data_IF_138248942497
#
_entry.id   IF_138248942497
#
_cell.length_a   1.000
_cell.length_b   1.000
_cell.length_c   1.000
_cell.angle_alpha   90.00
_cell.angle_beta   90.00
_cell.angle_gamma   90.00
#
_symmetry.space_group_name_H-M   'P 1'
#
loop_
_entity.id
_entity.type
_entity.pdbx_description
1 polymer ?
#
# COMPACT_ATOMS: atom_id res chain seq x y z
N UNK A 1 2.24 3.87 -25.60
CA UNK A 1 0.72 3.68 -25.59
C UNK A 1 -0.10 2.80 -25.18
N UNK A 2 -0.79 3.01 -24.25
CA UNK A 2 -0.61 2.02 -22.74
C UNK A 2 -2.31 1.23 -23.20
N UNK A 3 -2.48 0.55 -24.20
CA UNK A 3 -3.36 -0.40 -24.08
C UNK A 3 -4.36 -1.08 -23.20
N UNK A 4 -4.23 -0.12 -22.33
CA UNK A 4 -5.52 -0.88 -20.93
C UNK A 4 -6.21 0.42 -21.02
N UNK A 5 -7.88 -0.47 -21.13
CA UNK A 5 -8.76 0.14 -20.86
C UNK A 5 -8.87 1.24 -19.51
N UNK A 6 -9.23 2.13 -18.83
CA UNK A 6 -9.55 3.00 -17.82
C UNK A 6 -10.18 1.90 -16.89
N UNK A 7 -11.38 1.04 -17.41
CA UNK A 7 -12.22 0.44 -16.33
C UNK A 7 -11.58 -0.66 -16.11
N UNK A 8 -10.50 -1.68 -17.45
CA UNK A 8 -9.95 -2.55 -16.49
C UNK A 8 -8.79 -2.39 -15.80
N UNK A 9 -7.84 -0.75 -15.74
CA UNK A 9 -6.62 -0.34 -14.51
C UNK A 9 -7.80 -0.21 -13.61
N UNK A 10 -8.78 0.29 -13.25
CA UNK A 10 -9.39 0.24 -11.86
C UNK A 10 -10.06 -0.83 -11.10
N UNK A 11 -10.67 -2.09 -11.93
CA UNK A 11 -10.43 -3.36 -11.81
C UNK A 11 -9.41 -3.81 -11.31
N UNK A 12 -7.90 -3.71 -11.93
CA UNK A 12 -6.61 -4.13 -11.92
C UNK A 12 -6.57 -3.75 -10.10
N UNK A 13 -6.52 -2.48 -10.15
CA UNK A 13 -6.37 -1.60 -9.12
C UNK A 13 -7.11 -2.27 -8.18
N UNK A 14 -8.26 -2.13 -8.20
CA UNK A 14 -9.21 -2.80 -6.55
C UNK A 14 -9.13 -4.30 -6.16
N UNK A 15 -8.13 -4.78 -7.05
CA UNK A 15 -8.11 -6.41 -7.35
C UNK A 15 -6.76 -6.42 -6.03
N UNK A 16 -5.61 -5.27 -6.72
CA UNK A 16 -4.68 -5.45 -5.61
C UNK A 16 -4.81 -4.52 -4.65
N UNK A 17 -6.12 -4.06 -4.34
CA UNK A 17 -6.35 -3.53 -2.63
C UNK A 17 -7.17 -4.17 -2.47
N UNK A 18 -7.65 -5.52 -2.57
CA UNK A 18 -8.57 -6.43 -1.79
C UNK A 18 -6.98 -7.87 -1.74
N UNK A 19 -6.02 -8.04 -2.54
CA UNK A 19 -4.85 -8.43 -1.68
C UNK A 19 -3.73 -8.46 -2.80
N UNK A 20 -2.78 -7.71 -1.82
CA UNK A 20 -1.61 -7.03 -1.91
C UNK A 20 -0.10 -8.44 -2.09
N UNK A 21 -0.61 -9.62 -2.09
CA UNK A 21 0.01 -10.39 -2.00
C UNK A 21 0.47 -11.20 -3.04
N UNK A 22 -0.61 -10.93 -4.09
CA UNK A 22 -0.28 -11.70 -5.48
C UNK A 22 0.65 -11.18 -6.33
N UNK A 23 1.03 -12.44 -7.01
CA UNK A 23 2.34 -12.48 -7.77
C UNK A 23 1.82 -11.63 -9.08
N UNK A 24 2.42 -11.82 -10.13
CA UNK A 24 2.19 -10.93 -11.88
C UNK A 24 1.32 -11.81 -12.30
N UNK A 25 1.48 -13.22 -12.67
CA UNK A 25 1.08 -14.11 -13.08
C UNK A 25 -0.83 -14.06 -12.27
N UNK A 26 -0.78 -14.48 -11.17
CA UNK A 26 -1.81 -14.45 -10.81
C UNK A 26 -2.80 -13.17 -11.27
N UNK A 27 -2.21 -12.41 -11.02
CA UNK A 27 -3.30 -10.76 -11.51
C UNK A 27 -3.44 -11.16 -13.28
N UNK A 28 -2.59 -11.51 -13.66
CA UNK A 28 -2.42 -11.59 -15.28
C UNK A 28 -3.88 -12.96 -15.53
N UNK A 29 -3.52 -14.25 -14.60
CA UNK A 29 -5.05 -15.05 -14.72
C UNK A 29 -6.16 -14.74 -14.57
N UNK A 30 -6.03 -13.84 -13.52
CA UNK A 30 -7.52 -13.17 -13.22
C UNK A 30 -7.95 -12.13 -13.96
N UNK A 31 -7.23 -10.91 -15.23
CA UNK A 31 -7.70 -10.49 -15.33
C UNK A 31 -8.48 -10.99 -16.80
N UNK A 32 -7.56 -12.49 -17.45
CA UNK A 32 -7.92 -13.45 -18.28
C UNK A 32 -9.22 -14.11 -18.01
N UNK A 33 -9.51 -14.31 -16.62
CA UNK A 33 -10.77 -14.70 -16.59
C UNK A 33 -11.75 -13.78 -16.24
N UNK A 34 -11.75 -12.40 -15.28
CA UNK A 34 -12.52 -12.41 -14.80
C UNK A 34 -13.21 -11.26 -16.14
N UNK A 35 -12.01 -11.14 -17.22
CA UNK A 35 -12.11 -9.73 -17.68
C UNK A 35 -12.27 -10.34 -19.33
N UNK A 36 -11.98 -11.30 -19.53
CA UNK A 36 -11.34 -11.72 -20.73
C UNK A 36 -10.22 -11.16 -21.40
N UNK A 37 -9.32 -10.65 -21.00
CA UNK A 37 -8.60 -9.69 -21.46
C UNK A 37 -7.13 -10.20 -21.46
N UNK A 38 -6.67 -11.01 -22.35
CA UNK A 38 -5.25 -11.38 -22.72
C UNK A 38 -4.53 -10.83 -23.38
N UNK A 39 -3.60 -9.69 -21.81
CA UNK A 39 -2.90 -8.40 -21.95
C UNK A 39 -1.28 -9.23 -21.58
N UNK A 40 -0.46 -8.43 -22.57
CA UNK A 40 0.80 -9.01 -22.02
C UNK A 40 1.09 -8.63 -20.70
N UNK A 41 2.11 -9.11 -19.87
CA UNK A 41 3.01 -8.76 -18.90
C UNK A 41 3.38 -7.18 -18.77
N UNK A 42 4.04 -7.07 -19.70
CA UNK A 42 4.90 -5.34 -19.83
C UNK A 42 3.60 -4.73 -20.31
N UNK A 43 2.71 -4.80 -20.39
CA UNK A 43 1.50 -4.00 -20.61
C UNK A 43 1.19 -3.27 -19.04
N UNK A 44 0.80 -4.83 -17.92
CA UNK A 44 0.79 -4.21 -17.22
C UNK A 44 1.66 -3.48 -15.94
N UNK A 45 2.84 -4.21 -16.65
CA UNK A 45 3.80 -3.80 -15.26
C UNK A 45 4.05 -2.43 -15.59
N UNK A 46 4.07 -1.74 -17.13
CA UNK A 46 3.60 0.00 -17.16
C UNK A 46 2.64 0.17 -16.59
N UNK A 47 1.27 -0.35 -16.23
CA UNK A 47 0.66 0.42 -15.78
C UNK A 47 0.47 0.52 -14.67
N UNK A 48 1.29 -0.59 -13.72
CA UNK A 48 1.58 -0.62 -12.45
C UNK A 48 2.75 0.67 -11.70
N UNK A 49 3.57 0.63 -12.71
CA UNK A 49 4.61 1.75 -12.98
C UNK A 49 4.35 3.00 -12.59
N UNK A 50 3.31 3.14 -13.83
CA UNK A 50 2.81 4.05 -13.39
C UNK A 50 1.57 4.70 -12.37
N UNK A 51 1.38 3.41 -11.49
CA UNK A 51 0.65 3.51 -10.51
C UNK A 51 1.28 3.31 -9.11
N UNK A 52 2.97 3.54 -9.29
CA UNK A 52 3.51 3.27 -8.14
C UNK A 52 3.30 3.81 -6.80
N UNK A 53 2.85 5.30 -6.70
CA UNK A 53 2.98 6.11 -6.17
C UNK A 53 1.76 6.21 -5.24
N UNK A 54 0.72 5.29 -5.56
CA UNK A 54 -0.59 4.89 -5.09
C UNK A 54 -0.58 3.46 -4.59
N UNK A 55 0.60 2.41 -5.67
CA UNK A 55 0.79 1.08 -4.67
C UNK A 55 1.80 1.09 -3.81
N UNK A 56 2.97 2.18 -3.51
CA UNK A 56 3.35 2.52 -2.28
C UNK A 56 2.72 2.73 -0.55
N UNK A 57 1.45 3.36 -1.27
CA UNK A 57 0.57 3.86 -0.25
C UNK A 57 -0.48 2.34 0.16
N UNK A 58 -0.63 1.88 -0.88
CA UNK A 58 -1.19 0.68 -0.50
C UNK A 58 -0.86 -0.45 -0.06
N UNK A 59 0.71 -0.16 -0.49
CA UNK A 59 1.48 -1.62 0.46
C UNK A 59 1.92 -1.06 1.72
N UNK A 60 1.52 0.55 2.52
CA UNK A 60 2.14 0.84 3.37
C UNK A 60 0.71 0.36 4.22
N UNK A 61 -0.48 0.49 4.03
CA UNK A 61 -2.09 0.49 4.38
C UNK A 61 -2.18 -0.93 4.22
N UNK A 62 -1.44 -1.98 3.88
CA UNK A 62 -1.44 -3.46 4.17
C UNK A 62 -0.62 -4.04 4.95
N UNK A 63 0.73 -3.48 5.37
CA UNK A 63 1.43 -3.64 6.19
C UNK A 63 0.92 -3.13 7.76
N UNK A 64 0.04 -2.16 7.59
CA UNK A 64 -0.84 -2.12 8.79
C UNK A 64 -1.82 -2.65 9.14
N UNK A 65 -2.01 -2.77 8.26
CA UNK A 65 -3.40 -4.11 8.36
C UNK A 65 -3.35 -5.72 8.27
N UNK A 66 -1.91 -6.16 8.56
CA UNK A 66 -1.85 -7.35 9.22
C UNK A 66 -1.71 -7.70 9.94
N UNK A 67 -3.30 -8.41 10.30
CA UNK A 67 -3.97 -8.62 11.55
C UNK A 67 -3.17 -9.48 12.66
N UNK A 68 -2.42 -10.57 11.36
CA UNK A 68 -1.40 -11.71 12.62
C UNK A 68 -0.41 -10.57 13.29
N UNK A 69 -0.01 -10.02 12.16
CA UNK A 69 1.39 -9.18 12.82
C UNK A 69 0.83 -8.08 14.02
N UNK A 70 -0.10 -6.94 14.01
CA UNK A 70 -0.66 -6.38 14.44
C UNK A 70 -1.41 -7.74 15.98
N UNK A 71 -1.67 -8.37 15.99
CA UNK A 71 -2.16 -9.14 17.09
C UNK A 71 -0.94 -9.68 17.60
N UNK A 72 0.03 -10.21 17.15
CA UNK A 72 1.39 -10.68 17.89
C UNK A 72 1.98 -9.57 18.61
N UNK A 73 1.73 -8.38 17.79
CA UNK A 73 2.47 -7.10 18.86
C UNK A 73 1.76 -6.49 19.95
N UNK A 74 0.58 -6.88 19.71
CA UNK A 74 -0.50 -6.27 21.02
C UNK A 74 -0.44 -7.33 21.91
N UNK A 75 -0.01 -9.04 21.71
CA UNK A 75 0.62 -9.86 22.54
C UNK A 75 1.91 -9.31 23.35
N UNK A 76 2.50 -9.08 22.58
CA UNK A 76 3.93 -8.66 23.01
C UNK A 76 4.07 -7.76 23.96
N UNK A 77 3.33 -6.34 23.94
CA UNK A 77 2.86 -5.32 24.31
C UNK A 77 1.89 -5.60 26.07
N UNK A 78 1.08 -6.96 25.87
CA UNK A 78 0.71 -6.93 27.15
C UNK A 78 1.80 -7.50 28.04
N UNK A 79 3.22 -8.05 27.79
CA UNK A 79 3.57 -7.92 28.76
C UNK A 79 4.49 -7.23 30.00
N UNK A 80 4.45 -5.44 29.38
CA UNK A 80 5.23 -4.25 30.00
C UNK A 80 3.66 -4.05 30.55
N UNK A 81 3.76 -2.97 31.83
CA UNK A 81 2.75 -2.33 32.22
C UNK A 81 2.74 -1.26 31.50
N UNK A 82 1.74 0.11 32.10
CA UNK A 82 1.83 1.03 31.58
C UNK A 82 2.91 2.10 31.70
N UNK A 83 3.31 2.08 32.84
CA UNK A 83 4.97 2.70 33.59
C UNK A 83 6.15 2.54 32.69
N UNK A 84 5.85 0.94 32.04
CA UNK A 84 7.33 0.30 31.81
C UNK A 84 7.11 0.55 29.91
N UNK A 85 5.90 1.26 29.45
CA UNK A 85 5.67 1.87 28.05
C UNK A 85 6.31 3.29 28.12
N UNK A 86 7.17 3.37 26.51
CA UNK A 86 7.65 4.80 26.40
C UNK A 86 7.13 4.84 24.93
N UNK A 87 6.91 5.79 24.39
CA UNK A 87 6.34 6.09 23.28
C UNK A 87 7.51 7.45 22.47
N UNK A 88 8.26 6.40 21.71
CA UNK A 88 8.97 7.61 20.86
C UNK A 88 8.50 7.64 19.46
N UNK A 89 8.12 8.99 18.79
CA UNK A 89 7.75 9.08 17.50
C UNK A 89 8.70 10.25 17.01
N UNK A 90 9.29 9.55 15.55
CA UNK A 90 10.44 10.99 15.55
C UNK A 90 9.87 11.05 14.12
N UNK A 91 9.49 12.84 14.36
CA UNK A 91 8.66 13.68 13.63
C UNK A 91 10.01 14.21 12.61
N UNK A 92 10.08 13.97 11.33
CA UNK A 92 10.50 14.06 10.46
C UNK A 92 10.54 15.39 10.22
N UNK A 93 11.40 17.09 10.72
CA UNK A 93 11.28 18.18 10.35
C UNK A 93 11.89 18.17 8.83
N UNK A 94 11.06 18.70 7.91
CA UNK A 94 11.39 18.88 6.90
C UNK A 94 11.06 20.70 6.54
N UNK A 95 11.63 21.10 5.82
CA UNK A 95 11.70 23.09 5.81
C UNK A 95 10.35 23.57 5.78
N UNK A 96 9.12 22.93 5.09
CA UNK A 96 7.71 23.51 5.34
C UNK A 96 7.28 23.41 6.86
N UNK A 97 7.95 22.45 7.66
CA UNK A 97 7.14 22.18 8.76
C UNK A 97 7.76 23.04 10.13
N UNK A 98 9.00 24.12 9.15
CA UNK A 98 9.71 24.95 10.41
C UNK A 98 8.90 26.28 9.65
N UNK A 99 8.29 26.57 8.93
CA UNK A 99 7.74 27.63 8.98
C UNK A 99 6.28 28.07 9.08
N UNK A 100 5.67 26.94 9.58
CA UNK A 100 4.70 27.01 10.28
C UNK A 100 4.52 27.10 11.91
N UNK A 101 5.38 26.35 12.40
CA UNK A 101 5.89 26.73 13.70
C UNK A 101 6.25 28.37 13.95
N UNK A 102 6.92 28.91 13.40
CA UNK A 102 7.94 30.76 13.67
C UNK A 102 6.85 31.15 13.43
N UNK A 103 5.53 31.13 12.75
CA UNK A 103 3.93 32.09 12.78
C UNK A 103 3.64 31.98 13.95
N UNK A 104 3.56 31.05 14.87
CA UNK A 104 2.56 30.84 15.76
C UNK A 104 3.20 31.58 17.14
N UNK A 105 4.43 32.19 17.07
CA UNK A 105 4.89 32.42 18.74
C UNK A 105 4.54 34.17 19.12
#
# INVERSE_FOLDING_TARGET
PCKLHFDDLHYLLRLIQHCLCWFLDEQLHLLEHNRFLSVHFTTIHHALKHAETFLKKLRCLASERNEDLHADFVHQMTQYTSEQLGFIDEVSKNERSFHQWMCEQ
#
